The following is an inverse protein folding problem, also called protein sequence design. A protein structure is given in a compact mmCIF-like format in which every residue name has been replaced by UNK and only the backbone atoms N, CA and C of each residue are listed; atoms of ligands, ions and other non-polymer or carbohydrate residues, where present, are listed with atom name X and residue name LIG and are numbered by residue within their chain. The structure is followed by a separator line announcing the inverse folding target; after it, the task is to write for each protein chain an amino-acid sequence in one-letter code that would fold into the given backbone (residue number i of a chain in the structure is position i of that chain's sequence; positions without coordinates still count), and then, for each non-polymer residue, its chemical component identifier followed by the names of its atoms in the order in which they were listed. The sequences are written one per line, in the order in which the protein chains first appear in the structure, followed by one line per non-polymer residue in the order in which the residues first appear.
data_IF_912685971256
#
_entry.id   IF_912685971256
#
_cell.length_a   1.000
_cell.length_b   1.000
_cell.length_c   1.000
_cell.angle_alpha   90.00
_cell.angle_beta   90.00
_cell.angle_gamma   90.00
#
_symmetry.space_group_name_H-M   'P 1'
#
loop_
_entity.id
_entity.type
_entity.pdbx_description
1 polymer ?
#
# COMPACT_ATOMS: atom_id res chain seq x y z
N UNK A 1 -6.58 -8.93 2.47
CA UNK A 1 -5.40 -7.48 1.96
C UNK A 1 -3.93 -8.28 2.39
N UNK A 2 -2.82 -8.40 1.14
CA UNK A 2 -1.50 -9.03 2.06
C UNK A 2 -0.73 -7.79 1.54
N UNK A 3 0.27 -7.28 2.49
CA UNK A 3 1.26 -5.98 2.08
C UNK A 3 2.43 -6.35 3.28
N UNK A 4 3.50 -5.78 2.64
CA UNK A 4 4.54 -6.09 3.56
C UNK A 4 5.29 -5.07 3.58
N UNK A 5 6.09 -4.82 5.40
CA UNK A 5 6.99 -3.27 5.29
C UNK A 5 8.19 -3.13 4.28
N UNK A 6 8.07 -2.26 4.03
CA UNK A 6 8.99 -1.70 2.89
C UNK A 6 10.43 -0.70 3.67
N UNK A 7 12.01 -1.67 3.36
CA UNK A 7 12.74 -0.09 3.38
C UNK A 7 13.29 0.18 2.39
N UNK A 8 13.29 1.56 2.07
CA UNK A 8 13.65 1.55 0.62
C UNK A 8 14.93 3.15 1.06
N UNK A 9 15.88 3.26 -0.12
CA UNK A 9 17.14 4.21 -0.09
C UNK A 9 15.92 5.65 -0.27
N UNK A 10 16.43 6.78 -0.05
CA UNK A 10 15.63 8.25 -0.41
C UNK A 10 15.83 8.10 -1.91
N UNK A 11 14.38 8.10 -2.42
CA UNK A 11 14.13 8.21 -3.81
C UNK A 11 12.95 9.44 -3.93
N UNK A 12 13.33 9.80 -5.36
CA UNK A 12 12.19 10.46 -5.67
C UNK A 12 10.73 10.11 -5.77
N UNK A 13 10.38 8.55 -5.86
CA UNK A 13 9.61 8.08 -5.63
C UNK A 13 9.67 7.01 -5.22
N UNK A 14 8.89 6.41 -4.01
CA UNK A 14 8.80 5.18 -3.35
C UNK A 14 7.51 4.21 -3.60
N UNK A 15 7.72 3.26 -4.54
CA UNK A 15 6.64 2.82 -4.57
C UNK A 15 6.22 1.40 -3.72
N UNK A 16 5.30 1.60 -2.83
CA UNK A 16 4.71 0.56 -1.98
C UNK A 16 2.98 0.29 -2.76
N UNK A 17 3.61 -1.33 -2.95
CA UNK A 17 2.62 -2.40 -3.64
C UNK A 17 1.65 -2.82 -2.45
N UNK A 18 0.09 -3.57 -2.57
CA UNK A 18 -0.89 -4.46 -1.82
C UNK A 18 -1.30 -4.99 -2.87
N UNK A 19 -1.21 -6.49 -2.32
CA UNK A 19 -1.90 -7.61 -2.93
C UNK A 19 -2.84 -7.52 -2.58
N UNK A 20 -4.15 -7.83 -2.96
CA UNK A 20 -5.41 -8.19 -2.50
C UNK A 20 -6.10 -9.42 -2.90
N UNK A 21 -6.35 -10.49 -1.58
CA UNK A 21 -6.71 -11.87 -2.09
C UNK A 21 -8.30 -11.87 -1.56
N UNK A 22 -9.11 -13.00 -1.51
CA UNK A 22 -10.00 -13.17 -0.49
C UNK A 22 -9.82 -14.15 0.45
N UNK A 23 -10.79 -14.64 1.33
CA UNK A 23 -10.39 -15.65 1.95
C UNK A 23 -9.88 -17.07 1.70
N UNK A 24 -10.19 -17.31 0.55
CA UNK A 24 -9.67 -18.68 -0.41
C UNK A 24 -7.86 -18.37 -1.10
N UNK A 25 -7.38 -17.31 -0.47
CA UNK A 25 -6.23 -16.75 -0.87
C UNK A 25 -6.82 -16.39 -3.09
N UNK A 26 -7.73 -16.64 -3.46
CA UNK A 26 -8.23 -16.00 -4.97
C UNK A 26 -8.09 -14.36 -4.88
N UNK A 27 -7.16 -14.12 -6.27
CA UNK A 27 -6.95 -12.80 -6.50
C UNK A 27 -8.12 -12.10 -6.61
N UNK A 28 -8.56 -10.96 -5.83
CA UNK A 28 -9.38 -9.93 -5.99
C UNK A 28 -8.92 -8.78 -7.48
N UNK A 29 -9.17 -8.57 -8.20
CA UNK A 29 -9.10 -7.97 -9.84
C UNK A 29 -9.53 -6.49 -9.40
N UNK A 30 -9.44 -5.55 -9.67
CA UNK A 30 -10.24 -4.29 -10.21
C UNK A 30 -11.23 -3.36 -9.23
N UNK A 31 -10.52 -3.94 -7.87
CA UNK A 31 -10.98 -3.49 -7.01
C UNK A 31 -10.39 -2.39 -5.97
N UNK A 32 -11.35 -1.21 -5.00
CA UNK A 32 -10.56 -0.19 -4.41
C UNK A 32 -10.25 -0.45 -3.66
N UNK A 33 -8.83 -0.35 -3.29
CA UNK A 33 -8.12 -0.53 -1.48
C UNK A 33 -7.56 1.26 -1.03
N UNK A 34 -7.76 1.55 0.01
CA UNK A 34 -7.98 2.46 0.72
C UNK A 34 -6.97 2.77 1.33
N UNK A 35 -5.64 3.59 1.21
CA UNK A 35 -4.51 3.54 1.67
C UNK A 35 -4.48 5.50 1.79
N UNK A 36 -4.58 5.34 3.26
CA UNK A 36 -4.13 6.00 4.33
C UNK A 36 -2.68 6.31 4.75
N UNK A 37 -2.03 7.45 4.11
CA UNK A 37 -0.75 7.72 4.39
C UNK A 37 -0.59 9.05 5.23
N UNK A 38 -0.13 9.21 6.35
CA UNK A 38 -0.25 10.65 6.95
C UNK A 38 -1.16 10.85 7.07
N UNK A 39 -1.89 12.24 6.59
CA UNK A 39 -3.59 12.58 6.54
C UNK A 39 -4.22 12.70 5.05
N UNK A 40 -3.34 12.04 4.39
CA UNK A 40 -3.76 11.58 3.18
C UNK A 40 -4.61 10.65 2.95
N UNK A 41 -5.73 10.55 2.39
CA UNK A 41 -6.07 9.17 1.98
C UNK A 41 -5.96 9.01 0.68
N UNK A 42 -5.50 7.80 0.06
CA UNK A 42 -5.59 7.40 -1.90
C UNK A 42 -6.00 6.43 -1.87
N UNK A 43 -6.97 6.52 -2.71
CA UNK A 43 -7.75 5.11 -3.46
C UNK A 43 -7.01 4.65 -4.96
N UNK A 44 -6.64 3.27 -4.36
CA UNK A 44 -5.86 2.70 -5.47
C UNK A 44 -6.78 1.44 -5.97
N UNK A 45 -7.04 1.29 -7.56
CA UNK A 45 -7.87 -0.07 -7.92
C UNK A 45 -6.73 -0.81 -8.04
N UNK A 46 -7.12 -1.95 -7.86
CA UNK A 46 -6.17 -3.24 -8.24
C UNK A 46 -6.34 -3.73 -9.78
N UNK A 47 -5.03 -4.09 -9.93
CA UNK A 47 -4.62 -4.63 -11.20
C UNK A 47 -5.28 -5.64 -11.76
N UNK A 48 -5.44 -6.38 -12.63
CA UNK A 48 -5.48 -7.84 -13.08
C UNK A 48 -5.19 -9.04 -12.37
N UNK A 49 -3.96 -8.51 -11.58
CA UNK A 49 -2.91 -9.59 -10.33
C UNK A 49 -3.35 -9.40 -9.36
N UNK A 50 -4.42 -8.24 -9.17
CA UNK A 50 -4.53 -8.25 -7.63
C UNK A 50 -4.07 -7.10 -6.56
N UNK A 51 -3.11 -6.36 -7.82
CA UNK A 51 -2.07 -5.64 -7.21
C UNK A 51 -2.58 -3.67 -7.68
N UNK A 52 -2.72 -3.65 -5.84
CA UNK A 52 -2.74 -2.00 -6.68
C UNK A 52 -1.35 -1.54 -5.57
N UNK A 53 -0.88 -0.40 -6.49
CA UNK A 53 0.60 0.58 -6.48
C UNK A 53 0.09 1.70 -5.83
N UNK A 54 0.66 2.47 -5.04
CA UNK A 54 0.93 3.53 -4.51
C UNK A 54 2.26 3.78 -5.05
N UNK A 55 2.15 5.31 -5.49
CA UNK A 55 3.53 6.14 -6.03
C UNK A 55 3.27 6.72 -4.44
N UNK A 56 4.43 7.19 -3.67
CA UNK A 56 4.52 8.39 -2.57
C UNK A 56 6.06 8.97 -2.89
N UNK A 57 5.97 10.09 -3.56
CA UNK A 57 6.73 11.25 -3.66
C UNK A 57 7.45 11.74 -2.91
N UNK A 58 8.68 12.54 -2.58
CA UNK A 58 9.00 13.24 -1.75
C UNK A 58 9.17 13.15 -0.46
N UNK A 59 9.21 11.97 0.16
CA UNK A 59 9.88 11.39 1.29
C UNK A 59 11.16 11.97 1.79
N UNK A 60 11.14 12.65 3.25
CA UNK A 60 12.40 12.56 4.12
C UNK A 60 12.61 11.00 4.15
N UNK A 61 14.20 11.46 4.78
CA UNK A 61 14.30 10.15 5.49
C UNK A 61 13.59 9.71 7.22
N UNK A 62 13.35 8.75 7.34
CA UNK A 62 12.84 8.48 8.81
C UNK A 62 11.55 6.72 8.14
N UNK A 63 10.83 6.95 9.51
CA UNK A 63 9.96 5.73 9.47
C UNK A 63 8.06 6.54 9.40
N UNK A 64 8.03 6.32 7.84
CA UNK A 64 6.32 6.55 8.14
C UNK A 64 5.52 5.24 8.16
N UNK A 65 4.14 5.49 8.51
CA UNK A 65 3.38 4.25 8.72
C UNK A 65 1.89 4.36 7.67
N UNK A 66 1.47 3.42 6.66
CA UNK A 66 1.00 3.45 5.79
C UNK A 66 -0.17 2.52 6.10
N UNK A 67 -1.42 2.30 6.24
CA UNK A 67 -2.11 1.60 6.23
C UNK A 67 -3.13 1.46 5.01
N UNK A 68 -3.55 -0.20 4.90
CA UNK A 68 -4.46 -0.85 3.70
C UNK A 68 -5.49 -0.65 4.23
N UNK A 69 -6.88 -0.17 3.93
CA UNK A 69 -8.12 -0.87 4.18
C UNK A 69 -9.03 -1.37 2.78
N UNK A 70 -9.51 -2.44 2.98
CA UNK A 70 -10.05 -3.01 2.24
C UNK A 70 -12.02 -3.22 2.94
N UNK A 71 -12.64 -3.09 2.78
CA UNK A 71 -13.95 -3.21 3.74
C UNK A 71 -13.75 -3.21 4.99
N UNK A 72 -14.15 -4.08 6.13
CA UNK A 72 -13.40 -4.11 7.58
C UNK A 72 -12.08 -4.27 7.89
N UNK A 73 -11.66 -4.40 7.00
CA UNK A 73 -9.79 -4.59 6.85
C UNK A 73 -9.04 -3.58 7.33
N UNK A 74 -8.40 -3.64 7.94
CA UNK A 74 -6.95 -2.65 7.96
C UNK A 74 -5.72 -3.16 8.84
N UNK A 75 -5.04 -3.09 6.93
CA UNK A 75 -3.94 -3.66 7.61
C UNK A 75 -2.42 -2.45 7.71
N UNK A 76 -1.61 -2.40 8.39
CA UNK A 76 -0.63 -1.43 9.14
C UNK A 76 0.33 -1.79 8.71
N UNK A 77 0.86 -1.15 7.76
CA UNK A 77 2.35 -1.34 7.18
C UNK A 77 3.71 -0.12 7.43
N UNK A 78 4.83 -0.32 7.73
CA UNK A 78 5.86 1.07 7.56
C UNK A 78 6.86 0.90 6.62
N UNK A 79 6.87 2.01 6.26
CA UNK A 79 7.90 2.30 5.13
C UNK A 79 9.38 3.54 5.88
N UNK A 80 10.46 2.71 5.93
CA UNK A 80 11.10 3.00 6.14
C UNK A 80 12.26 3.72 5.11
N UNK A 81 12.69 4.95 5.42
CA UNK A 81 13.29 5.87 4.23
C UNK A 81 14.95 6.11 4.99
N UNK A 82 15.46 5.16 4.07
CA UNK A 82 17.02 5.74 4.54
C UNK A 82 17.83 6.61 3.68
#
# INVERSE_FOLDING_TARGET
VITKNITKKKAKTIKFTAKLVNSKGKILKYKYIKFKFKSKIYKRKTNAKGIATLRLRNLKRGKYTIYSTYGKLTIKNIIRVK
#
